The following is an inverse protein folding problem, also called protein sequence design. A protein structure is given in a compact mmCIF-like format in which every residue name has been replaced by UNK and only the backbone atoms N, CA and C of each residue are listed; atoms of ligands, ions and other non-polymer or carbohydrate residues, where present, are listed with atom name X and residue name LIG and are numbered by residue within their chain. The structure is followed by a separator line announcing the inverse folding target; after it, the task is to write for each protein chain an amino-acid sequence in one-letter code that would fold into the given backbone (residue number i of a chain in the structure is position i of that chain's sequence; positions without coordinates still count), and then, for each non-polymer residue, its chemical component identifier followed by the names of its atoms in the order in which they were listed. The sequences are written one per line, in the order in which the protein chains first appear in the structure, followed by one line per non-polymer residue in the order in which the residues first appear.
data_IF_458053131184
#
_entry.id   IF_458053131184
#
_cell.length_a   1.000
_cell.length_b   1.000
_cell.length_c   1.000
_cell.angle_alpha   90.00
_cell.angle_beta   90.00
_cell.angle_gamma   90.00
#
_symmetry.space_group_name_H-M   'P 1'
#
loop_
_entity.id
_entity.type
_entity.pdbx_description
1 polymer ?
#
# COMPACT_ATOMS: atom_id res chain seq x y z
N UNK A 1 46.98 5.88 67.02
CA UNK A 1 47.03 7.25 65.92
C UNK A 1 46.70 6.16 64.77
N UNK A 2 45.24 6.68 64.40
CA UNK A 2 44.42 6.00 63.17
C UNK A 2 44.85 6.79 61.66
N UNK A 3 45.64 5.98 60.52
CA UNK A 3 46.29 6.48 59.62
C UNK A 3 44.90 6.43 58.80
N UNK A 4 44.25 7.18 58.75
CA UNK A 4 42.99 6.79 57.43
C UNK A 4 43.38 7.61 56.07
N UNK A 5 44.05 7.31 55.40
CA UNK A 5 44.79 8.11 54.02
C UNK A 5 44.07 7.62 52.80
N UNK A 6 42.51 7.59 52.96
CA UNK A 6 41.99 7.47 51.65
C UNK A 6 41.73 8.98 50.96
N UNK A 7 43.08 9.00 49.97
CA UNK A 7 43.07 10.31 49.20
C UNK A 7 41.78 10.12 48.08
N UNK A 8 40.59 11.21 48.51
CA UNK A 8 39.56 11.40 47.76
C UNK A 8 39.43 11.06 45.92
N UNK A 9 40.70 11.47 45.60
CA UNK A 9 41.10 11.77 44.23
C UNK A 9 40.84 10.77 43.34
N UNK A 10 41.76 9.40 43.80
CA UNK A 10 42.13 7.96 43.40
C UNK A 10 40.53 7.45 42.96
N UNK A 11 39.37 7.65 43.80
CA UNK A 11 38.09 7.29 43.49
C UNK A 11 37.24 7.49 42.47
N UNK A 12 37.14 8.80 43.17
CA UNK A 12 36.62 9.69 41.36
C UNK A 12 37.13 9.31 39.88
N UNK A 13 38.80 9.15 40.01
CA UNK A 13 39.43 8.91 38.42
C UNK A 13 38.62 7.53 38.34
N UNK A 14 38.63 6.29 39.45
CA UNK A 14 38.34 5.20 38.64
C UNK A 14 36.43 5.16 38.51
N UNK A 15 35.83 5.95 39.06
CA UNK A 15 34.46 6.00 38.88
C UNK A 15 34.15 6.50 37.32
N UNK A 16 35.33 7.43 36.72
CA UNK A 16 35.40 8.72 35.55
C UNK A 16 35.76 7.42 34.71
N UNK A 17 36.59 6.54 34.70
CA UNK A 17 36.81 5.32 34.43
C UNK A 17 36.10 4.24 33.81
N UNK A 18 35.72 3.85 34.65
CA UNK A 18 34.11 2.88 34.70
C UNK A 18 32.79 3.50 34.21
N UNK A 19 32.48 4.67 34.57
CA UNK A 19 31.52 5.51 33.38
C UNK A 19 32.06 5.57 32.01
N UNK A 20 33.08 5.70 31.97
CA UNK A 20 33.62 5.95 30.38
C UNK A 20 33.75 4.16 29.25
N UNK A 21 34.38 3.13 30.29
CA UNK A 21 34.33 2.57 29.48
C UNK A 21 32.35 1.36 29.24
N UNK A 22 31.77 1.80 30.55
CA UNK A 22 30.06 1.95 30.47
C UNK A 22 29.76 2.39 29.33
N UNK A 23 29.85 3.76 28.72
CA UNK A 23 29.77 3.97 27.91
C UNK A 23 30.23 3.55 26.43
N UNK A 24 31.63 3.28 26.12
CA UNK A 24 32.12 2.75 25.02
C UNK A 24 31.28 1.63 24.75
N UNK A 25 30.86 0.82 26.43
CA UNK A 25 29.96 -0.80 25.75
C UNK A 25 29.17 -0.87 25.31
N UNK A 26 28.00 0.32 26.02
CA UNK A 26 26.60 0.65 25.34
C UNK A 26 26.89 0.88 23.89
N UNK A 27 27.74 2.10 23.75
CA UNK A 27 27.94 2.44 22.09
C UNK A 27 28.18 1.34 20.88
N UNK A 28 28.93 0.14 21.56
CA UNK A 28 29.49 -1.30 20.93
C UNK A 28 27.88 -2.05 20.29
N UNK A 29 27.42 -1.55 21.58
CA UNK A 29 26.20 -2.54 21.49
C UNK A 29 25.13 -1.65 20.60
N UNK A 30 25.07 -0.51 20.54
CA UNK A 30 23.96 0.14 20.07
C UNK A 30 24.87 -0.33 18.31
N UNK A 31 25.48 -0.31 18.17
CA UNK A 31 25.88 -0.26 16.81
C UNK A 31 25.97 -1.22 16.37
N UNK A 32 26.58 -2.77 17.34
CA UNK A 32 26.01 -4.14 16.77
C UNK A 32 24.21 -4.11 16.62
N UNK A 33 23.53 -3.87 17.50
CA UNK A 33 22.09 -3.81 17.47
C UNK A 33 21.57 -2.80 16.42
N UNK A 34 21.91 -1.52 15.93
CA UNK A 34 21.66 -0.75 14.95
C UNK A 34 22.24 -1.40 13.10
N UNK A 35 23.09 -2.85 13.11
CA UNK A 35 23.60 -3.04 11.65
C UNK A 35 22.86 -4.20 11.70
N UNK A 36 22.86 -5.52 12.72
CA UNK A 36 21.46 -6.19 12.81
C UNK A 36 19.86 -6.05 12.13
N UNK A 37 19.81 -4.69 12.55
CA UNK A 37 18.75 -3.92 12.57
C UNK A 37 18.89 -3.73 10.93
N UNK A 38 19.25 -3.05 10.36
CA UNK A 38 19.59 -2.48 8.83
C UNK A 38 20.00 -3.54 8.13
N UNK A 39 20.53 -4.63 8.60
CA UNK A 39 20.41 -6.18 7.50
C UNK A 39 19.08 -6.59 7.80
N UNK A 40 18.34 -6.89 8.92
CA UNK A 40 16.92 -7.76 8.65
C UNK A 40 15.88 -6.83 7.97
N UNK A 41 15.93 -5.59 8.47
CA UNK A 41 14.76 -4.58 7.43
C UNK A 41 15.41 -4.17 6.28
N UNK A 42 16.49 -4.05 5.95
CA UNK A 42 16.87 -4.07 4.33
C UNK A 42 16.59 -5.35 3.56
N UNK A 43 17.00 -6.86 4.20
CA UNK A 43 16.32 -7.46 3.93
C UNK A 43 14.58 -7.83 3.62
N UNK A 44 14.57 -7.25 4.79
CA UNK A 44 12.72 -7.49 4.28
C UNK A 44 11.86 -6.23 3.59
N UNK A 45 12.66 -5.75 3.63
CA UNK A 45 12.12 -4.44 2.60
C UNK A 45 12.27 -4.70 0.77
N UNK A 46 13.97 -5.30 0.82
CA UNK A 46 14.03 -5.82 -0.25
C UNK A 46 13.12 -6.97 -0.45
N UNK A 47 13.30 -7.91 0.31
CA UNK A 47 12.14 -8.96 -0.31
C UNK A 47 11.14 -8.77 -0.43
N UNK A 48 10.19 -8.29 0.58
CA UNK A 48 8.70 -7.37 -0.23
C UNK A 48 8.31 -6.82 -1.45
N UNK A 49 9.52 -5.99 -1.66
CA UNK A 49 9.12 -5.01 -2.99
C UNK A 49 9.54 -6.43 -4.37
N UNK A 50 10.40 -6.89 -3.80
CA UNK A 50 10.78 -8.05 -5.13
C UNK A 50 9.50 -8.72 -5.15
N UNK A 51 8.84 -9.38 -4.37
CA UNK A 51 7.31 -9.97 -3.88
C UNK A 51 6.36 -9.32 -5.07
N UNK A 52 6.41 -8.08 -4.72
CA UNK A 52 5.47 -7.63 -4.86
C UNK A 52 4.96 -7.31 -6.72
N UNK A 53 6.72 -7.03 -7.05
CA UNK A 53 6.85 -6.88 -8.50
C UNK A 53 6.94 -8.23 -9.13
N UNK A 54 7.37 -9.56 -8.62
CA UNK A 54 6.95 -10.82 -9.41
C UNK A 54 5.57 -10.91 -9.23
N UNK A 55 5.31 -10.65 -8.18
CA UNK A 55 3.40 -11.17 -8.55
C UNK A 55 3.03 -10.35 -9.50
N UNK A 56 2.99 -8.69 -9.39
CA UNK A 56 2.95 -8.10 -10.55
C UNK A 56 3.27 -8.28 -11.89
N UNK A 57 4.07 -8.99 -12.18
CA UNK A 57 4.89 -8.96 -13.49
C UNK A 57 4.00 -10.51 -13.79
N UNK A 58 3.78 -11.55 -13.02
CA UNK A 58 3.08 -12.59 -13.69
C UNK A 58 0.95 -12.44 -13.59
N UNK A 59 0.70 -11.50 -12.80
CA UNK A 59 -0.49 -10.81 -13.03
C UNK A 59 -0.54 -10.21 -14.73
N UNK A 60 -0.06 -9.21 -14.88
CA UNK A 60 -0.04 -9.01 -15.84
C UNK A 60 0.52 -9.91 -17.64
N UNK A 61 1.52 -11.00 -16.98
CA UNK A 61 1.48 -12.09 -17.97
C UNK A 61 0.33 -12.64 -18.24
N UNK A 62 0.02 -13.23 -17.02
CA UNK A 62 -1.57 -14.11 -16.44
C UNK A 62 -2.70 -13.27 -17.78
N UNK A 63 -3.00 -11.69 -17.72
CA UNK A 63 -3.65 -10.70 -17.79
C UNK A 63 -3.25 -10.99 -19.24
N UNK A 64 -2.15 -11.01 -20.29
CA UNK A 64 -1.95 -10.95 -21.64
C UNK A 64 -2.36 -12.41 -21.96
N UNK A 65 -1.74 -13.00 -21.46
CA UNK A 65 -2.22 -14.71 -21.66
C UNK A 65 -3.91 -15.02 -21.54
N UNK A 66 -4.69 -14.29 -20.92
CA UNK A 66 -6.09 -14.31 -20.67
C UNK A 66 -6.39 -13.76 -21.61
N UNK A 67 -6.14 -12.90 -22.21
CA UNK A 67 -6.18 -11.95 -23.41
C UNK A 67 -6.44 -12.48 -24.81
N UNK A 68 -5.20 -13.28 -24.77
CA UNK A 68 -4.93 -14.27 -25.89
C UNK A 68 -5.81 -15.77 -26.19
N UNK A 69 -6.21 -15.92 -24.70
CA UNK A 69 -6.86 -17.18 -25.25
C UNK A 69 -8.06 -17.87 -24.42
N UNK A 70 -8.57 -16.40 -23.55
CA UNK A 70 -9.98 -16.40 -23.02
C UNK A 70 -10.86 -15.81 -23.80
N UNK A 71 -12.58 -17.01 -24.11
CA UNK A 71 -12.96 -16.45 -25.03
C UNK A 71 -13.61 -15.03 -24.70
N UNK A 72 -13.59 -14.28 -25.87
CA UNK A 72 -14.48 -12.80 -25.64
C UNK A 72 -15.57 -12.76 -24.91
N UNK A 73 -15.47 -12.05 -23.87
CA UNK A 73 -16.90 -11.59 -23.24
C UNK A 73 -18.05 -11.23 -24.33
N UNK A 74 -19.11 -12.87 -24.30
CA UNK A 74 -20.07 -12.15 -25.57
C UNK A 74 -21.20 -11.24 -25.27
N UNK A 75 -21.86 -10.87 -23.62
CA UNK A 75 -22.69 -9.48 -23.32
C UNK A 75 -21.89 -8.55 -23.99
N UNK A 76 -20.23 -8.04 -23.76
CA UNK A 76 -19.93 -7.10 -24.45
C UNK A 76 -19.03 -6.93 -25.78
N UNK A 77 -19.28 -7.89 -26.00
CA UNK A 77 -18.43 -8.59 -27.43
C UNK A 77 -16.66 -8.00 -28.02
N UNK A 78 -15.90 -8.36 -26.20
CA UNK A 78 -14.82 -8.32 -26.16
C UNK A 78 -14.55 -6.80 -25.23
N UNK A 79 -15.29 -5.44 -25.43
CA UNK A 79 -15.35 -4.25 -25.48
C UNK A 79 -15.23 -3.59 -23.87
N UNK A 80 -15.56 -4.29 -23.14
CA UNK A 80 -15.41 -4.58 -21.35
C UNK A 80 -16.61 -3.19 -21.00
N UNK A 81 -17.08 -2.34 -21.85
CA UNK A 81 -18.03 -1.77 -21.54
C UNK A 81 -19.57 -1.78 -22.32
N UNK A 82 -20.46 -1.68 -21.94
CA UNK A 82 -22.02 -0.85 -22.63
C UNK A 82 -22.07 0.06 -22.15
N UNK A 83 -22.86 0.61 -23.54
CA UNK A 83 -23.67 2.08 -23.43
C UNK A 83 -24.44 1.92 -22.14
N UNK A 84 -24.53 2.79 -20.64
CA UNK A 84 -25.40 3.40 -20.31
C UNK A 84 -26.80 2.95 -20.34
N UNK A 85 -27.65 1.63 -19.86
CA UNK A 85 -28.62 1.41 -20.09
C UNK A 85 -30.08 2.29 -18.96
N UNK A 86 -29.35 2.66 -17.93
CA UNK A 86 -29.77 3.71 -17.20
C UNK A 86 -30.22 4.97 -18.20
N UNK A 87 -29.15 5.91 -18.31
CA UNK A 87 -29.28 7.47 -18.74
C UNK A 87 -29.72 6.87 -20.45
N UNK A 88 -29.59 6.08 -20.92
CA UNK A 88 -29.74 5.89 -22.60
C UNK A 88 -28.59 6.66 -23.65
N UNK A 89 -27.43 7.20 -22.39
CA UNK A 89 -26.79 8.40 -23.22
C UNK A 89 -27.07 9.25 -22.88
N UNK A 90 -27.88 10.13 -22.01
CA UNK A 90 -28.54 11.53 -21.60
C UNK A 90 -27.55 11.82 -20.90
N UNK A 91 -26.37 11.02 -19.82
CA UNK A 91 -25.77 10.99 -18.41
C UNK A 91 -26.48 11.83 -17.35
N UNK A 92 -27.56 12.45 -17.72
CA UNK A 92 -28.78 12.67 -16.25
C UNK A 92 -29.88 11.76 -16.68
N UNK A 93 -30.65 11.61 -14.93
CA UNK A 93 -31.71 11.37 -15.00
C UNK A 93 -32.78 11.83 -14.31
N UNK A 94 -34.18 11.82 -15.05
CA UNK A 94 -34.85 13.05 -14.07
C UNK A 94 -35.77 12.46 -12.90
N UNK A 95 -35.36 11.09 -12.81
CA UNK A 95 -36.07 10.65 -11.25
C UNK A 95 -34.91 10.54 -10.74
N UNK A 96 -34.76 10.49 -9.06
CA UNK A 96 -33.83 9.86 -7.92
C UNK A 96 -34.47 9.06 -7.28
N UNK A 97 -33.75 7.67 -6.94
CA UNK A 97 -34.28 6.39 -6.22
C UNK A 97 -34.16 7.28 -4.62
N UNK A 98 -33.45 7.83 -4.27
CA UNK A 98 -33.46 8.90 -3.05
C UNK A 98 -34.21 9.93 -2.86
N UNK A 99 -35.52 10.01 -2.04
CA UNK A 99 -36.43 11.28 -2.29
C UNK A 99 -35.27 12.24 -1.33
N UNK A 100 -34.88 13.00 -2.10
CA UNK A 100 -33.90 14.27 -1.48
C UNK A 100 -34.67 15.48 -1.48
N UNK A 101 -35.14 16.33 -0.53
CA UNK A 101 -35.92 17.55 -0.72
C UNK A 101 -34.80 18.64 -1.45
N UNK A 102 -33.36 18.64 -1.56
CA UNK A 102 -32.39 19.68 -2.44
C UNK A 102 -32.08 19.23 -4.12
N UNK A 103 -32.60 17.96 -4.50
CA UNK A 103 -32.15 17.95 -6.06
C UNK A 103 -33.43 18.67 -6.82
N UNK A 104 -32.73 19.02 -7.71
CA UNK A 104 -33.40 20.20 -8.69
C UNK A 104 -33.24 18.83 -10.20
N UNK A 105 -34.13 17.96 -10.64
CA UNK A 105 -34.20 17.48 -11.78
C UNK A 105 -33.75 18.14 -12.90
N UNK A 106 -32.82 17.94 -13.67
CA UNK A 106 -32.38 16.64 -14.06
C UNK A 106 -31.05 16.28 -12.98
N UNK A 107 -30.82 14.92 -12.73
CA UNK A 107 -30.08 14.60 -11.65
C UNK A 107 -28.72 13.72 -12.63
N UNK A 108 -27.25 13.81 -12.27
CA UNK A 108 -26.48 13.00 -13.20
C UNK A 108 -26.87 11.68 -12.66
N UNK A 109 -26.65 11.02 -13.79
CA UNK A 109 -27.18 9.46 -13.76
C UNK A 109 -26.17 8.69 -12.30
N UNK A 110 -26.44 7.82 -11.86
CA UNK A 110 -25.80 7.26 -10.38
C UNK A 110 -25.32 5.68 -11.16
N UNK A 111 -25.52 5.56 -12.33
CA UNK A 111 -24.89 4.13 -12.32
C UNK A 111 -23.60 4.54 -13.78
N UNK A 112 -23.53 5.29 -13.83
CA UNK A 112 -22.50 5.61 -15.20
C UNK A 112 -21.86 7.09 -14.91
N UNK A 113 -22.50 7.82 -13.62
CA UNK A 113 -21.66 9.02 -13.58
C UNK A 113 -21.35 10.08 -14.60
N UNK A 114 -22.32 10.21 -15.22
CA UNK A 114 -22.66 11.10 -16.25
C UNK A 114 -21.67 10.81 -17.10
N UNK A 115 -20.66 9.73 -17.30
CA UNK A 115 -19.87 8.87 -18.07
C UNK A 115 -20.51 8.41 -19.77
N UNK A 116 -21.83 8.13 -19.78
CA UNK A 116 -22.99 7.65 -20.61
C UNK A 116 -22.46 5.94 -20.85
N UNK A 117 -21.37 5.47 -20.18
CA UNK A 117 -21.17 4.32 -20.66
C UNK A 117 -21.13 3.62 -19.14
N UNK A 118 -21.16 2.33 -19.13
CA UNK A 118 -21.31 1.19 -17.94
C UNK A 118 -19.75 0.38 -18.04
N UNK A 119 -19.34 -0.13 -16.94
CA UNK A 119 -18.53 -0.86 -17.05
C UNK A 119 -19.64 -2.55 -17.21
N UNK A 120 -18.69 -3.45 -18.36
CA UNK A 120 -20.04 -4.90 -18.50
C UNK A 120 -19.74 -5.25 -17.43
N UNK A 121 -20.90 -5.97 -16.26
CA UNK A 121 -21.14 -6.72 -15.07
C UNK A 121 -20.37 -8.11 -15.23
N UNK A 122 -20.64 -8.50 -16.77
CA UNK A 122 -20.44 -9.77 -16.50
C UNK A 122 -18.71 -10.56 -16.94
N UNK A 123 -17.90 -9.69 -17.34
CA UNK A 123 -16.39 -9.42 -17.34
C UNK A 123 -15.43 -8.40 -16.68
N UNK A 124 -16.20 -7.33 -15.72
CA UNK A 124 -15.37 -6.15 -14.51
C UNK A 124 -14.80 -5.24 -15.84
N UNK A 125 -15.31 -5.07 -16.46
CA UNK A 125 -14.79 -4.67 -17.53
C UNK A 125 -13.61 -5.15 -18.47
N UNK A 126 -13.01 -6.10 -18.08
CA UNK A 126 -11.92 -6.59 -18.97
C UNK A 126 -12.10 -7.18 -20.11
N UNK A 127 -13.25 -7.31 -20.56
CA UNK A 127 -13.57 -7.62 -22.06
C UNK A 127 -13.63 -9.29 -22.34
N UNK A 128 -13.72 -10.13 -21.67
CA UNK A 128 -12.95 -11.22 -21.49
C UNK A 128 -13.13 -12.33 -20.49
N UNK A 129 -14.09 -13.19 -20.82
CA UNK A 129 -14.50 -13.89 -19.31
C UNK A 129 -13.51 -15.23 -18.84
#
# INVERSE_FOLDING_TARGET
MRLRITHPGRLDSLRSLMESGRGDRVRRQLQAVGRAAAYFGGGFLLLSTASTVAVRSLRFLSDTNQRKFAMQCGACEGKGTYGCRLCRGSSTVEWSPLYDPVFVNPCICPTCDGTRVQRCLNCLGKGYA
#
